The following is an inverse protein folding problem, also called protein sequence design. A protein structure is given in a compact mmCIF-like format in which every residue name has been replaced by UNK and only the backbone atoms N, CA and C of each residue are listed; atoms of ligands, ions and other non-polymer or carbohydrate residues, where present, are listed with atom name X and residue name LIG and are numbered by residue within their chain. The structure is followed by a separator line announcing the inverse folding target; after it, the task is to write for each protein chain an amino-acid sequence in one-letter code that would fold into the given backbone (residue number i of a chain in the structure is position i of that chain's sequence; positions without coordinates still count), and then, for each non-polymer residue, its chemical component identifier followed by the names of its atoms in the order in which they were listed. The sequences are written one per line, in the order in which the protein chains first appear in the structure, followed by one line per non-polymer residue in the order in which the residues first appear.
data_IF_051030665489
#
_entry.id   IF_051030665489
#
_cell.length_a   1.000
_cell.length_b   1.000
_cell.length_c   1.000
_cell.angle_alpha   90.00
_cell.angle_beta   90.00
_cell.angle_gamma   90.00
#
_symmetry.space_group_name_H-M   'P 1'
#
loop_
_entity.id
_entity.type
_entity.pdbx_description
1 polymer ?
#
# COMPACT_ATOMS: atom_id res chain seq x y z
N UNK A 1 -2.03 20.66 -15.82
CA UNK A 1 -2.92 19.97 -14.99
C UNK A 1 -2.74 20.92 -13.71
N UNK A 2 -1.88 21.58 -13.23
CA UNK A 2 -1.27 22.09 -11.62
C UNK A 2 -2.17 23.84 -11.52
N UNK A 3 -1.87 24.09 -12.68
CA UNK A 3 -2.13 25.54 -12.83
C UNK A 3 -3.25 25.40 -12.93
N UNK A 4 -4.20 25.02 -12.91
CA UNK A 4 -5.63 24.64 -13.42
C UNK A 4 -6.15 24.62 -12.05
N UNK A 5 -5.84 23.56 -11.39
CA UNK A 5 -5.95 23.35 -9.98
C UNK A 5 -6.06 24.29 -8.31
N UNK A 6 -4.68 25.12 -9.54
CA UNK A 6 -4.02 25.97 -8.37
C UNK A 6 -4.74 27.63 -8.36
N UNK A 7 -5.78 28.20 -9.32
CA UNK A 7 -6.57 28.81 -9.71
C UNK A 7 -8.23 28.73 -8.87
N UNK A 8 -8.29 27.30 -9.47
CA UNK A 8 -9.86 26.67 -8.68
C UNK A 8 -10.07 25.76 -7.60
N UNK A 9 -9.04 25.24 -6.93
CA UNK A 9 -8.95 24.78 -5.52
C UNK A 9 -7.50 24.66 -4.49
N UNK A 10 -7.42 26.44 -4.75
CA UNK A 10 -5.77 26.63 -3.92
C UNK A 10 -5.93 25.61 -2.60
N UNK A 11 -6.75 25.27 -2.16
CA UNK A 11 -6.41 24.32 -0.92
C UNK A 11 -5.41 23.16 -0.91
N UNK A 12 -5.98 22.26 -2.40
CA UNK A 12 -6.45 20.94 -2.74
C UNK A 12 -4.58 20.94 -3.36
N UNK A 13 -4.07 22.58 -3.82
CA UNK A 13 -3.25 22.41 -4.47
C UNK A 13 -1.79 22.52 -3.65
N UNK A 14 -2.07 23.35 -2.69
CA UNK A 14 -1.56 23.23 -1.27
C UNK A 14 -0.97 22.20 -0.73
N UNK A 15 -1.86 21.19 -0.14
CA UNK A 15 -2.45 19.70 0.48
C UNK A 15 -1.44 19.07 -0.70
N UNK A 16 -1.66 19.09 -1.90
CA UNK A 16 -0.60 18.42 -2.37
C UNK A 16 0.66 18.37 -2.59
N UNK A 17 0.83 20.12 -3.04
CA UNK A 17 2.41 19.85 -2.80
C UNK A 17 3.81 19.87 -1.31
N UNK A 18 2.33 19.95 -0.70
CA UNK A 18 2.97 19.69 0.71
C UNK A 18 3.31 18.22 1.02
N UNK A 19 2.20 17.35 0.36
CA UNK A 19 2.05 15.37 0.36
C UNK A 19 3.79 15.30 -0.49
N UNK A 20 3.75 15.82 -1.74
CA UNK A 20 4.52 15.60 -2.63
C UNK A 20 6.20 16.29 -2.23
N UNK A 21 6.16 17.24 -1.07
CA UNK A 21 7.46 16.96 -0.59
C UNK A 21 8.04 16.42 0.72
N UNK A 22 6.73 16.40 1.23
CA UNK A 22 7.02 14.84 2.07
C UNK A 22 7.75 13.61 1.62
N UNK A 23 6.91 13.44 0.54
CA UNK A 23 7.71 11.82 0.11
C UNK A 23 9.06 11.92 -0.86
N UNK A 24 9.08 13.65 -1.39
CA UNK A 24 10.51 13.59 -1.83
C UNK A 24 11.58 13.68 -0.73
N UNK A 25 11.17 14.46 -0.30
CA UNK A 25 12.33 14.61 1.30
C UNK A 25 11.91 13.31 1.91
N UNK A 26 11.64 12.58 2.34
CA UNK A 26 11.51 11.49 3.49
C UNK A 26 11.71 10.37 2.61
N UNK A 27 11.34 10.02 1.36
CA UNK A 27 11.35 8.79 0.68
C UNK A 27 12.46 8.73 -0.37
N UNK A 28 13.06 7.67 -0.56
CA UNK A 28 13.99 6.95 -1.84
C UNK A 28 12.58 6.49 -2.82
N UNK A 29 12.80 7.33 -3.91
CA UNK A 29 11.61 7.08 -4.62
C UNK A 29 12.71 6.75 -5.68
N UNK A 30 12.34 6.04 -6.51
CA UNK A 30 13.10 5.53 -7.93
C UNK A 30 12.06 6.28 -9.15
N UNK A 31 13.11 6.66 -10.11
CA UNK A 31 12.93 7.50 -11.43
C UNK A 31 11.91 6.32 -11.88
N UNK A 32 10.77 7.03 -12.81
CA UNK A 32 9.97 6.62 -13.20
C UNK A 32 10.37 5.32 -14.31
N UNK A 33 9.36 4.29 -14.57
CA UNK A 33 10.27 3.36 -15.19
C UNK A 33 9.20 3.36 -16.80
N UNK A 34 9.27 3.42 -17.74
CA UNK A 34 8.51 3.59 -19.38
C UNK A 34 7.63 1.99 -19.70
N UNK A 35 8.47 1.34 -19.16
CA UNK A 35 7.94 -0.18 -19.46
C UNK A 35 8.11 -1.35 -18.63
N UNK A 36 6.82 -2.22 -18.17
CA UNK A 36 7.24 -3.25 -17.64
C UNK A 36 8.50 -3.83 -17.67
N UNK A 37 9.04 -4.53 -19.01
CA UNK A 37 10.54 -4.58 -18.75
C UNK A 37 11.69 -3.89 -18.35
N UNK A 38 11.60 -2.91 -18.48
CA UNK A 38 12.82 -2.08 -17.68
C UNK A 38 12.82 -2.27 -16.27
N UNK A 39 11.42 -2.22 -15.63
CA UNK A 39 10.64 -2.18 -14.27
C UNK A 39 11.44 -3.48 -14.08
N UNK A 40 11.37 -4.82 -14.48
CA UNK A 40 12.04 -6.10 -13.90
C UNK A 40 13.08 -6.04 -14.56
N UNK A 41 13.52 -5.75 -14.93
CA UNK A 41 15.07 -5.90 -15.05
C UNK A 41 15.55 -5.18 -14.05
N UNK A 42 15.37 -4.07 -13.56
CA UNK A 42 15.94 -3.02 -12.25
C UNK A 42 15.17 -3.56 -11.14
N UNK A 43 14.08 -4.28 -10.88
CA UNK A 43 13.72 -4.81 -9.93
C UNK A 43 15.22 -5.91 -9.73
N UNK A 44 15.21 -6.99 -10.41
CA UNK A 44 15.87 -8.36 -10.54
C UNK A 44 16.94 -7.82 -10.04
N UNK A 45 17.85 -7.11 -10.36
CA UNK A 45 19.29 -6.72 -9.85
C UNK A 45 19.44 -6.04 -8.80
N UNK A 46 18.34 -4.94 -8.77
CA UNK A 46 18.68 -3.82 -7.54
C UNK A 46 18.11 -4.23 -6.27
N UNK A 47 16.90 -5.61 -6.14
CA UNK A 47 16.65 -5.66 -4.65
C UNK A 47 16.67 -6.78 -4.52
N UNK A 48 17.25 -7.37 -3.55
CA UNK A 48 16.55 -8.45 -2.71
C UNK A 48 15.21 -9.25 -2.29
N UNK A 49 14.30 -8.16 -2.53
CA UNK A 49 12.61 -8.40 -2.14
C UNK A 49 12.48 -6.89 -2.60
N UNK A 50 11.12 -7.16 -2.71
CA UNK A 50 9.90 -6.20 -2.78
C UNK A 50 8.75 -6.74 -1.86
N UNK A 51 8.17 -5.45 -1.30
CA UNK A 51 7.05 -5.58 -0.14
C UNK A 51 5.45 -5.23 -0.80
N UNK A 52 4.74 -5.67 -0.64
CA UNK A 52 3.30 -4.84 -1.79
C UNK A 52 2.71 -4.69 -0.04
N UNK A 53 2.06 -3.51 -0.18
CA UNK A 53 1.05 -3.03 1.07
C UNK A 53 1.31 -2.04 2.29
N UNK A 54 0.63 -1.49 2.97
CA UNK A 54 -0.60 -2.17 3.45
C UNK A 54 -2.00 -1.73 2.70
N UNK A 55 -2.44 -0.40 2.68
CA UNK A 55 -3.64 -0.19 2.15
C UNK A 55 -4.64 -1.35 1.30
N UNK A 56 -5.64 -0.36 0.34
CA UNK A 56 -6.88 -1.56 0.14
C UNK A 56 -6.14 -1.86 -1.44
N UNK A 57 -4.65 -2.06 -1.75
CA UNK A 57 -3.91 -2.37 -2.94
C UNK A 57 -4.56 -3.71 -3.59
N UNK A 58 -5.05 -4.47 -2.92
CA UNK A 58 -5.91 -5.88 -3.17
C UNK A 58 -7.13 -5.22 -3.82
N UNK A 59 -7.73 -4.29 -3.41
CA UNK A 59 -9.32 -4.07 -3.43
C UNK A 59 -9.38 -4.30 -4.79
N UNK A 60 -10.51 -4.53 -5.61
CA UNK A 60 -10.81 -4.54 -6.73
C UNK A 60 -11.36 -3.85 -7.50
N UNK A 61 -11.41 -2.31 -7.35
CA UNK A 61 -12.34 -1.40 -7.66
C UNK A 61 -12.59 -1.14 -8.85
N UNK A 62 -13.36 -1.61 -9.67
CA UNK A 62 -13.41 -1.20 -11.16
C UNK A 62 -13.28 -2.86 -11.80
N UNK A 63 -12.92 -4.12 -11.49
CA UNK A 63 -13.75 -5.34 -11.83
C UNK A 63 -12.04 -5.81 -12.55
N UNK A 64 -10.94 -5.11 -12.37
CA UNK A 64 -9.67 -5.54 -12.84
C UNK A 64 -8.39 -5.74 -11.52
N UNK A 65 -7.78 -6.80 -11.59
CA UNK A 65 -6.69 -7.21 -11.14
C UNK A 65 -5.56 -6.39 -11.76
N UNK A 66 -4.71 -5.73 -11.03
CA UNK A 66 -3.81 -4.95 -11.70
C UNK A 66 -2.73 -5.29 -11.47
N UNK A 67 -1.39 -6.29 -11.88
CA UNK A 67 -0.69 -7.18 -11.55
C UNK A 67 0.70 -6.57 -10.99
N UNK A 68 0.74 -5.33 -11.19
CA UNK A 68 2.14 -4.71 -9.74
C UNK A 68 1.83 -4.59 -8.81
N UNK A 69 0.57 -4.84 -8.20
CA UNK A 69 -0.13 -4.52 -6.58
C UNK A 69 0.26 -5.81 -6.46
N UNK A 70 0.54 -7.02 -6.80
CA UNK A 70 0.99 -8.24 -7.01
C UNK A 70 2.40 -8.55 -6.89
N UNK A 71 3.17 -7.85 -7.28
CA UNK A 71 4.53 -7.65 -7.41
C UNK A 71 4.98 -8.38 -8.93
N UNK A 72 4.60 -8.78 -9.68
CA UNK A 72 4.80 -9.58 -10.68
C UNK A 72 5.95 -9.30 -11.56
N UNK A 73 6.49 -8.13 -11.59
CA UNK A 73 7.55 -7.44 -11.95
C UNK A 73 9.07 -8.32 -11.49
N UNK A 74 8.93 -8.72 -10.27
CA UNK A 74 10.05 -9.11 -9.46
C UNK A 74 9.74 -10.99 -9.35
N UNK A 75 10.74 -11.30 -9.37
CA UNK A 75 10.83 -13.45 -8.78
C UNK A 75 10.25 -13.52 -7.90
N UNK A 76 9.73 -14.64 -7.52
CA UNK A 76 8.48 -15.02 -6.75
C UNK A 76 8.60 -15.28 -5.29
N UNK A 77 10.27 -15.51 -5.48
CA UNK A 77 11.14 -15.90 -4.45
C UNK A 77 11.03 -14.58 -3.38
N UNK A 78 11.30 -13.53 -4.12
CA UNK A 78 11.58 -12.18 -3.25
C UNK A 78 10.12 -11.33 -3.11
N UNK A 79 9.03 -12.18 -3.26
CA UNK A 79 7.76 -11.24 -3.20
C UNK A 79 7.19 -11.22 -1.87
N UNK A 80 6.97 -10.05 -1.02
CA UNK A 80 6.53 -9.95 0.42
C UNK A 80 4.89 -9.26 0.22
N UNK A 81 4.01 -10.41 0.24
CA UNK A 81 2.53 -9.28 0.43
C UNK A 81 2.78 -9.09 2.54
N UNK A 82 2.69 -7.27 2.95
CA UNK A 82 2.45 -7.08 4.13
C UNK A 82 1.32 -6.67 4.42
N UNK A 83 0.21 -6.88 5.14
CA UNK A 83 -0.76 -6.06 5.45
C UNK A 83 -1.38 -5.57 4.26
N UNK A 84 -1.64 -6.01 2.82
CA UNK A 84 -2.37 -5.34 2.02
C UNK A 84 -4.10 -5.79 2.62
N UNK A 85 -4.96 -4.82 2.06
CA UNK A 85 -6.80 -5.24 2.32
C UNK A 85 -7.21 -5.29 0.99
N UNK A 86 -7.71 -6.31 1.02
CA UNK A 86 -9.06 -6.91 -0.01
C UNK A 86 -9.86 -6.36 -0.22
N UNK A 87 -10.41 -5.60 0.81
CA UNK A 87 -11.82 -4.61 0.96
C UNK A 87 -13.03 -5.06 0.49
N UNK A 88 -13.27 -6.76 -0.23
CA UNK A 88 -14.14 -7.23 0.14
C UNK A 88 -14.75 -8.02 0.25
N UNK A 89 -15.73 -8.75 1.17
CA UNK A 89 -16.77 -9.59 1.39
C UNK A 89 -16.13 -10.98 0.70
N UNK A 90 -16.20 -10.93 -0.61
CA UNK A 90 -15.86 -11.78 -1.61
C UNK A 90 -15.01 -11.16 -2.89
N UNK A 91 -14.18 -12.11 -3.66
CA UNK A 91 -13.77 -11.84 -4.52
C UNK A 91 -14.87 -11.77 -5.63
N UNK A 92 -14.52 -11.11 -6.80
CA UNK A 92 -15.58 -11.33 -7.81
C UNK A 92 -15.54 -12.45 -8.74
N UNK A 93 -16.72 -12.96 -9.06
CA UNK A 93 -16.57 -14.05 -9.70
C UNK A 93 -15.96 -13.62 -11.34
N UNK A 94 -15.06 -14.80 -11.61
CA UNK A 94 -14.07 -14.39 -13.03
C UNK A 94 -12.89 -13.87 -12.74
N UNK A 95 -12.77 -13.60 -11.68
CA UNK A 95 -10.93 -13.42 -10.96
C UNK A 95 -10.48 -13.70 -10.44
N UNK A 96 -11.18 -15.12 -9.77
CA UNK A 96 -10.99 -16.06 -8.38
C UNK A 96 -9.51 -16.31 -8.98
N UNK A 97 -9.14 -16.83 -10.12
CA UNK A 97 -8.28 -17.58 -10.56
C UNK A 97 -7.16 -16.88 -10.61
N UNK A 98 -6.95 -15.97 -11.32
CA UNK A 98 -6.27 -14.71 -11.53
C UNK A 98 -5.58 -14.18 -10.07
N UNK A 99 -6.52 -14.26 -9.06
CA UNK A 99 -6.34 -13.57 -7.53
C UNK A 99 -5.54 -14.85 -7.03
N UNK A 100 -6.02 -15.94 -7.01
CA UNK A 100 -5.46 -17.04 -6.54
C UNK A 100 -3.82 -17.35 -7.12
N UNK A 101 -3.69 -16.91 -8.19
CA UNK A 101 -2.11 -17.31 -8.71
C UNK A 101 -1.16 -16.15 -8.33
N UNK A 102 -1.95 -15.08 -8.70
CA UNK A 102 -0.85 -13.61 -8.08
C UNK A 102 -0.80 -14.14 -6.10
N UNK A 103 -1.88 -14.28 -5.13
CA UNK A 103 -1.37 -14.49 -4.28
C UNK A 103 -0.50 -16.01 -3.90
N UNK A 104 -0.45 -16.96 -4.81
CA UNK A 104 0.53 -18.22 -4.61
C UNK A 104 1.81 -17.77 -5.11
N UNK A 105 1.79 -16.56 -5.57
CA UNK A 105 3.21 -16.14 -5.88
C UNK A 105 3.83 -15.85 -5.17
N UNK A 106 3.12 -14.92 -3.70
CA UNK A 106 3.67 -14.55 -2.62
C UNK A 106 4.87 -15.23 -2.01
N UNK A 107 6.18 -15.44 -1.69
CA UNK A 107 7.12 -15.96 -0.65
C UNK A 107 6.48 -15.69 0.42
N UNK A 108 6.46 -14.85 1.40
CA UNK A 108 5.74 -14.36 2.67
C UNK A 108 4.30 -13.43 1.60
N UNK A 109 2.94 -14.14 3.05
CA UNK A 109 1.84 -13.58 2.88
C UNK A 109 1.09 -13.28 4.01
N UNK A 110 1.11 -12.27 4.22
CA UNK A 110 0.04 -11.68 5.30
C UNK A 110 -0.78 -10.55 5.05
N UNK A 111 -2.03 -10.76 5.84
CA UNK A 111 -3.23 -9.59 5.22
C UNK A 111 -3.28 -8.29 6.63
N UNK A 112 -4.15 -7.52 6.56
CA UNK A 112 -4.91 -6.65 7.52
C UNK A 112 -6.02 -6.86 7.98
N UNK A 113 -6.76 -8.04 7.69
CA UNK A 113 -8.24 -8.30 7.69
C UNK A 113 -8.42 -10.28 8.09
N UNK A 114 -9.14 -10.37 8.69
CA UNK A 114 -9.18 -11.64 9.57
C UNK A 114 -10.36 -12.34 7.96
N UNK A 115 -10.98 -11.12 8.01
CA UNK A 115 -11.83 -11.36 6.36
C UNK A 115 -10.91 -11.85 5.26
N UNK A 116 -10.20 -11.04 5.11
CA UNK A 116 -9.50 -11.37 3.57
C UNK A 116 -8.43 -12.53 3.67
N UNK A 117 -7.79 -13.10 5.01
CA UNK A 117 -7.11 -14.27 5.33
C UNK A 117 -7.78 -15.95 5.30
N UNK A 118 -9.61 -15.70 5.05
CA UNK A 118 -10.14 -16.39 5.16
C UNK A 118 -10.22 -16.71 3.40
N UNK A 119 -10.92 -15.51 3.32
CA UNK A 119 -10.67 -15.33 1.27
C UNK A 119 -9.53 -16.41 0.46
N UNK A 120 -8.54 -15.67 1.22
CA UNK A 120 -7.35 -16.54 0.39
C UNK A 120 -6.71 -17.79 0.96
N UNK A 121 -7.48 -18.38 2.44
CA UNK A 121 -7.70 -20.00 2.70
C UNK A 121 -8.22 -20.31 1.39
N UNK A 122 -9.64 -19.80 1.11
CA UNK A 122 -10.95 -20.73 0.22
C UNK A 122 -10.55 -20.48 -1.11
N UNK A 123 -9.62 -19.16 -1.63
CA UNK A 123 -9.95 -20.05 -2.98
C UNK A 123 -7.73 -20.97 -3.37
N UNK A 124 -7.26 -20.47 -2.25
CA UNK A 124 -5.65 -20.95 -2.78
C UNK A 124 -5.22 -22.07 -1.65
N UNK A 125 -5.80 -22.15 -0.71
CA UNK A 125 -5.72 -23.41 0.34
C UNK A 125 -4.38 -23.04 1.17
N UNK A 126 -4.03 -21.51 1.16
CA UNK A 126 -2.66 -21.46 1.68
C UNK A 126 -3.15 -20.05 3.29
N UNK A 127 -2.63 -20.13 3.84
CA UNK A 127 -3.22 -20.00 5.38
C UNK A 127 -2.21 -18.56 5.57
N UNK A 128 -3.03 -16.78 4.98
CA UNK A 128 -1.95 -15.33 5.34
C UNK A 128 -1.72 -15.65 6.69
N UNK A 129 -1.04 -14.63 7.33
CA UNK A 129 -1.05 -14.12 8.51
C UNK A 129 -1.93 -13.13 8.77
N UNK A 130 -2.53 -12.57 9.63
CA UNK A 130 -2.99 -11.14 9.86
C UNK A 130 -2.42 -10.15 10.79
N UNK A 131 -1.89 -9.35 10.30
CA UNK A 131 -1.13 -8.16 11.08
C UNK A 131 -1.61 -6.92 11.55
N UNK A 132 -0.67 -6.00 12.06
CA UNK A 132 -1.19 -4.54 11.89
C UNK A 132 -0.74 -4.02 10.74
N UNK A 133 -1.30 -2.81 10.59
CA UNK A 133 -1.03 -2.00 9.45
C UNK A 133 0.25 -1.07 9.86
N UNK A 134 1.06 -1.02 8.99
CA UNK A 134 2.18 -0.38 9.30
C UNK A 134 2.19 1.14 10.50
N UNK A 135 1.60 1.73 9.74
CA UNK A 135 0.84 2.99 11.24
C UNK A 135 0.69 2.43 12.38
N UNK A 136 0.42 1.60 12.80
CA UNK A 136 -0.27 0.82 14.29
C UNK A 136 1.29 0.12 14.70
N UNK A 137 2.27 0.30 14.10
CA UNK A 137 4.05 -0.42 14.32
C UNK A 137 4.56 0.86 15.40
N UNK A 138 4.14 1.99 15.23
CA UNK A 138 4.86 3.03 16.00
C UNK A 138 3.99 2.96 17.57
N UNK A 139 5.01 3.14 18.56
CA UNK A 139 4.59 3.70 20.11
C UNK A 139 4.15 4.79 20.13
N UNK A 140 2.86 5.51 20.84
CA UNK A 140 2.48 6.88 20.91
C UNK A 140 3.90 7.80 21.49
N UNK A 141 5.00 7.30 22.33
CA UNK A 141 6.58 8.14 22.41
C UNK A 141 7.16 8.39 21.12
N UNK A 142 6.88 7.49 20.27
CA UNK A 142 7.61 7.59 18.67
C UNK A 142 7.11 8.44 17.93
N UNK A 143 5.54 7.99 17.91
CA UNK A 143 4.50 9.03 17.41
C UNK A 143 5.05 10.49 17.69
N UNK A 144 4.87 11.03 19.03
CA UNK A 144 4.83 12.04 19.99
C UNK A 144 6.05 12.86 19.36
N UNK A 145 7.76 11.88 19.02
CA UNK A 145 8.76 12.24 19.10
C UNK A 145 9.03 12.52 17.56
N UNK A 146 8.13 12.05 16.25
CA UNK A 146 8.25 12.94 15.49
C UNK A 146 7.40 13.73 14.86
N UNK A 147 6.28 14.16 15.90
CA UNK A 147 5.51 14.94 15.87
C UNK A 147 6.48 16.38 15.80
N UNK A 148 6.78 16.51 17.17
CA UNK A 148 7.70 17.51 17.79
C UNK A 148 8.72 17.48 16.71
N UNK A 149 9.64 16.95 16.13
CA UNK A 149 10.41 17.21 15.05
C UNK A 149 9.48 17.89 13.56
N UNK A 150 8.71 17.35 13.21
CA UNK A 150 7.46 18.37 12.58
C UNK A 150 6.88 19.84 12.82
N UNK A 151 6.95 20.19 13.83
CA UNK A 151 6.62 21.70 14.46
C UNK A 151 6.00 21.60 14.81
N UNK A 152 4.62 20.26 14.98
CA UNK A 152 3.70 20.43 15.10
C UNK A 152 3.24 20.17 16.74
N UNK A 153 2.61 21.29 17.51
CA UNK A 153 2.60 20.81 18.61
C UNK A 153 0.77 19.58 18.80
N UNK A 154 1.07 18.99 19.90
CA UNK A 154 -0.16 18.73 20.42
C UNK A 154 -1.35 19.02 20.87
N UNK A 155 -2.75 19.17 20.06
CA UNK A 155 -3.37 20.24 21.07
C UNK A 155 -4.07 20.00 22.41
N UNK A 156 -3.56 20.74 23.26
CA UNK A 156 -3.84 20.53 24.77
C UNK A 156 -5.35 20.43 25.22
N UNK A 157 -6.56 20.80 24.30
CA UNK A 157 -7.87 20.84 25.02
C UNK A 157 -8.11 18.98 24.49
N UNK A 158 -8.85 18.70 24.76
CA UNK A 158 -10.10 17.07 24.60
C UNK A 158 -10.88 17.59 23.22
N UNK A 159 -10.46 16.44 22.54
CA UNK A 159 -11.01 16.51 21.29
C UNK A 159 -11.49 15.44 20.82
N UNK A 160 -12.47 15.75 19.67
CA UNK A 160 -13.03 13.96 19.26
C UNK A 160 -12.81 14.52 17.56
N UNK A 161 -11.66 13.58 17.26
CA UNK A 161 -11.32 13.34 15.83
C UNK A 161 -12.49 12.61 15.61
N UNK A 162 -12.70 12.81 13.59
CA UNK A 162 -13.78 12.41 13.00
C UNK A 162 -13.07 12.09 11.75
N UNK A 163 -12.83 10.77 10.90
CA UNK A 163 -12.95 10.27 9.63
C UNK A 163 -13.75 10.12 9.08
N UNK A 164 -14.42 10.41 8.09
CA UNK A 164 -15.57 10.01 7.05
C UNK A 164 -14.86 9.57 5.68
#
# INVERSE_FOLDING_TARGET
KDILISCYRPRLYWSRKKIYGFVRDNLKISPPYDTYAQLRTVAEERYSAAICGSDQIWSNIGGEIHPLYYLTFIDESKRIAYAPSIGYNQVPSGIEDVFGNYVNAMRFLSVREKHGAKLIKNITGRHAKVVLDPSLLLTKEQWESEMELTGRRAQTSGYIFCYF
#
